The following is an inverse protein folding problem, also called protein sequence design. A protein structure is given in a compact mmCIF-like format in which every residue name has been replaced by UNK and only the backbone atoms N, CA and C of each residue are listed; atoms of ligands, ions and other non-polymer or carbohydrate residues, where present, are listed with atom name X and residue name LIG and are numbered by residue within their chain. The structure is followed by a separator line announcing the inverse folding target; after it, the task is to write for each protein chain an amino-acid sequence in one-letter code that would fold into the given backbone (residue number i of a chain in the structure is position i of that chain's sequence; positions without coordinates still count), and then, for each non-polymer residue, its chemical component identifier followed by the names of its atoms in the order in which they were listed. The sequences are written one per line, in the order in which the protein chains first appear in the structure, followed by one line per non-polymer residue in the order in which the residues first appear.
data_IF_212905419117
#
_entry.id   IF_212905419117
#
_cell.length_a   1.000
_cell.length_b   1.000
_cell.length_c   1.000
_cell.angle_alpha   90.00
_cell.angle_beta   90.00
_cell.angle_gamma   90.00
#
_symmetry.space_group_name_H-M   'P 1'
#
loop_
_entity.id
_entity.type
_entity.pdbx_description
1 polymer ?
#
# COMPACT_ATOMS: atom_id res chain seq x y z
N UNK A 1 16.93 -15.87 25.82
CA UNK A 1 17.79 -17.09 25.08
C UNK A 1 17.14 -17.95 23.88
N UNK A 2 15.97 -18.26 24.32
CA UNK A 2 14.82 -18.79 22.69
C UNK A 2 15.16 -17.67 21.38
N UNK A 3 14.96 -16.70 21.45
CA UNK A 3 15.58 -15.65 20.71
C UNK A 3 16.37 -16.33 19.96
N UNK A 4 17.58 -15.89 20.51
CA UNK A 4 18.75 -16.30 20.51
C UNK A 4 19.06 -17.53 19.69
N UNK A 5 18.60 -18.96 20.28
CA UNK A 5 18.67 -19.87 19.69
C UNK A 5 18.11 -20.57 18.49
N UNK A 6 16.90 -19.18 18.02
CA UNK A 6 16.12 -19.37 16.75
C UNK A 6 17.25 -19.08 15.72
N UNK A 7 18.75 -18.84 15.54
CA UNK A 7 19.69 -18.87 15.00
C UNK A 7 18.82 -17.60 13.89
N UNK A 8 18.16 -16.68 14.02
CA UNK A 8 17.99 -15.50 12.94
C UNK A 8 19.13 -14.13 13.25
N UNK A 9 19.44 -13.74 11.63
CA UNK A 9 20.75 -12.94 11.68
C UNK A 9 19.82 -11.60 12.40
N UNK A 10 18.34 -11.51 12.23
CA UNK A 10 18.16 -10.04 13.00
C UNK A 10 16.45 -10.39 13.65
N UNK A 11 16.78 -9.52 14.89
CA UNK A 11 15.63 -9.80 15.63
C UNK A 11 14.53 -8.56 15.42
N UNK A 12 13.33 -8.67 15.41
CA UNK A 12 12.77 -7.37 15.60
C UNK A 12 11.58 -7.52 16.18
N UNK A 13 11.72 -6.37 17.44
CA UNK A 13 10.58 -6.42 18.33
C UNK A 13 9.39 -5.31 17.94
N UNK A 14 8.32 -5.64 18.12
CA UNK A 14 7.42 -4.32 17.40
C UNK A 14 6.30 -3.96 19.01
N UNK A 15 6.92 -2.64 19.43
CA UNK A 15 6.17 -1.97 20.57
C UNK A 15 4.83 -1.23 20.95
N UNK A 16 4.07 -1.37 21.57
CA UNK A 16 3.36 -0.01 21.69
C UNK A 16 4.60 1.04 22.65
N UNK A 17 4.00 2.43 21.85
CA UNK A 17 4.55 3.43 22.87
C UNK A 17 5.09 3.79 24.36
N UNK A 18 4.01 3.20 25.55
CA UNK A 18 4.26 2.86 26.45
C UNK A 18 5.63 1.79 26.96
N UNK A 19 6.10 1.10 25.95
CA UNK A 19 7.28 0.25 26.12
C UNK A 19 8.66 0.61 25.56
N UNK A 20 8.14 2.46 25.49
CA UNK A 20 10.13 2.73 24.65
C UNK A 20 11.08 2.89 25.71
N UNK A 21 10.73 3.25 27.18
CA UNK A 21 11.77 3.42 28.23
C UNK A 21 12.18 1.69 28.49
N UNK A 22 11.92 0.57 27.92
CA UNK A 22 12.44 -0.59 28.22
C UNK A 22 13.34 -1.26 26.82
N UNK A 23 13.31 0.06 25.65
CA UNK A 23 13.75 -0.86 24.69
C UNK A 23 15.42 -0.76 24.85
N UNK A 24 16.25 -0.01 25.66
CA UNK A 24 17.55 0.25 25.87
C UNK A 24 17.82 -1.44 26.83
N UNK A 25 17.35 -1.68 27.58
CA UNK A 25 17.08 -2.55 28.61
C UNK A 25 17.50 -4.12 27.22
N UNK A 26 16.45 -3.96 27.01
CA UNK A 26 15.88 -4.88 26.06
C UNK A 26 16.86 -5.23 24.88
N UNK A 27 17.55 -4.25 24.22
CA UNK A 27 18.99 -4.61 23.31
C UNK A 27 20.11 -4.51 24.30
N UNK A 28 19.99 -4.57 25.53
CA UNK A 28 21.54 -4.67 26.52
C UNK A 28 21.44 -6.25 26.70
N UNK A 29 20.22 -6.25 26.98
CA UNK A 29 19.81 -7.89 27.27
C UNK A 29 20.26 -9.09 26.45
N UNK A 30 19.45 -8.79 24.78
CA UNK A 30 20.08 -9.49 23.88
C UNK A 30 21.28 -9.76 23.68
N UNK A 31 22.02 -8.37 23.15
CA UNK A 31 23.48 -7.94 22.97
C UNK A 31 24.19 -8.73 23.71
N UNK A 32 24.49 -9.22 25.36
CA UNK A 32 25.13 -9.89 26.18
C UNK A 32 24.85 -11.17 26.49
N UNK A 33 23.51 -11.74 25.94
CA UNK A 33 23.45 -13.17 25.67
C UNK A 33 23.50 -13.71 24.05
N UNK A 34 23.67 -12.92 23.66
CA UNK A 34 24.55 -13.20 21.85
C UNK A 34 26.25 -13.18 22.11
N UNK A 35 26.43 -12.54 22.89
CA UNK A 35 27.74 -12.08 22.86
C UNK A 35 28.25 -10.99 21.55
N UNK A 36 27.31 -10.18 21.52
CA UNK A 36 27.18 -9.13 20.58
C UNK A 36 27.11 -9.22 19.01
N UNK A 37 26.32 -10.90 18.91
CA UNK A 37 26.42 -11.66 17.99
C UNK A 37 25.01 -11.32 17.07
N UNK A 38 24.39 -11.11 17.72
CA UNK A 38 22.62 -10.47 17.23
C UNK A 38 22.23 -9.10 17.19
N UNK A 39 21.66 -8.59 16.64
CA UNK A 39 21.02 -7.34 16.50
C UNK A 39 19.74 -7.63 16.77
N UNK A 40 18.87 -6.31 17.66
CA UNK A 40 17.70 -6.29 17.88
C UNK A 40 17.38 -4.93 17.71
N UNK A 41 16.79 -5.38 16.68
CA UNK A 41 15.70 -3.85 16.34
C UNK A 41 14.26 -3.86 17.15
N UNK A 42 14.08 -2.68 17.86
CA UNK A 42 13.04 -2.94 17.88
C UNK A 42 12.06 -1.15 17.53
N UNK A 43 10.73 -0.97 16.53
CA UNK A 43 9.81 -0.79 16.25
C UNK A 43 8.98 -0.03 17.15
N UNK A 44 8.63 1.25 17.52
CA UNK A 44 7.99 1.63 18.14
C UNK A 44 6.20 1.76 17.54
N UNK A 45 5.08 1.44 18.04
CA UNK A 45 3.77 2.06 17.51
C UNK A 45 3.17 3.06 17.92
N UNK A 46 2.61 4.22 17.67
CA UNK A 46 2.21 5.14 18.00
C UNK A 46 0.53 4.74 18.57
N UNK A 47 -0.39 5.66 19.48
CA UNK A 47 -1.72 5.02 19.54
C UNK A 47 -2.39 5.25 18.35
N UNK A 48 -3.71 4.21 18.11
CA UNK A 48 -4.45 4.49 17.51
C UNK A 48 -5.65 4.79 17.65
N UNK A 49 -6.26 6.48 17.82
CA UNK A 49 -7.55 6.93 17.99
C UNK A 49 -8.24 6.56 17.08
N UNK A 50 -9.27 6.35 17.78
CA UNK A 50 -10.80 5.54 16.79
C UNK A 50 -11.79 6.76 16.86
N UNK A 51 -12.11 7.01 15.42
CA UNK A 51 -13.10 7.96 15.50
C UNK A 51 -14.56 6.89 15.08
N UNK A 52 -15.82 7.68 14.97
CA UNK A 52 -16.93 6.95 15.07
C UNK A 52 -18.40 8.10 14.67
N UNK A 53 -18.94 8.42 13.42
CA UNK A 53 -19.91 9.33 13.15
C UNK A 53 -18.93 11.01 13.79
N UNK A 54 -17.66 10.82 13.25
CA UNK A 54 -16.78 12.14 13.75
C UNK A 54 -16.71 12.24 15.07
N UNK A 55 -16.58 11.71 15.62
CA UNK A 55 -16.93 11.90 17.38
C UNK A 55 -15.51 10.52 17.79
N UNK A 56 -14.57 10.96 18.69
CA UNK A 56 -13.80 10.09 19.16
C UNK A 56 -14.47 8.84 19.73
N UNK A 57 -14.19 7.81 19.37
CA UNK A 57 -14.62 6.08 20.18
C UNK A 57 -13.65 6.38 21.23
N UNK A 58 -14.26 6.54 22.63
CA UNK A 58 -13.93 6.19 24.09
C UNK A 58 -13.66 5.11 24.32
N UNK A 59 -12.67 3.99 24.60
CA UNK A 59 -12.39 2.73 25.46
C UNK A 59 -11.63 2.66 26.73
N UNK A 60 -12.24 2.22 27.03
CA UNK A 60 -12.23 2.30 28.72
C UNK A 60 -12.04 0.96 29.25
N UNK A 61 -10.81 0.37 29.46
CA UNK A 61 -10.73 -1.31 29.86
C UNK A 61 -11.68 -0.94 31.17
N UNK A 62 -11.67 -0.06 32.08
CA UNK A 62 -12.37 0.20 33.21
C UNK A 62 -13.77 0.19 33.11
N UNK A 63 -14.47 0.74 32.57
CA UNK A 63 -15.84 0.58 31.65
C UNK A 63 -16.20 -0.76 31.00
N UNK A 64 -15.50 -1.59 31.17
CA UNK A 64 -15.51 -2.87 30.05
C UNK A 64 -15.52 -2.41 28.65
N UNK A 65 -15.59 -1.02 28.60
CA UNK A 65 -15.77 -0.42 26.88
C UNK A 65 -14.55 -0.42 25.94
N UNK A 66 -14.30 -1.24 25.34
CA UNK A 66 -13.26 -1.53 24.62
C UNK A 66 -13.60 -2.32 23.40
N UNK A 67 -12.68 -2.07 22.03
CA UNK A 67 -13.05 -2.53 20.82
C UNK A 67 -12.11 -3.83 20.78
N UNK A 68 -12.11 -4.55 20.52
CA UNK A 68 -11.55 -5.94 19.79
C UNK A 68 -11.08 -6.01 18.63
N UNK A 69 -9.97 -6.83 18.37
CA UNK A 69 -9.64 -6.66 16.94
C UNK A 69 -10.87 -7.71 15.77
N UNK A 70 -11.75 -8.46 16.90
CA UNK A 70 -12.58 -8.67 15.76
C UNK A 70 -13.54 -8.12 15.44
N UNK A 71 -13.80 -6.94 16.84
CA UNK A 71 -14.85 -6.38 16.40
C UNK A 71 -14.47 -5.20 15.38
N UNK A 72 -13.57 -5.01 14.77
CA UNK A 72 -12.47 -3.86 14.59
C UNK A 72 -13.31 -4.62 12.71
N UNK A 73 -12.86 -5.57 12.95
CA UNK A 73 -12.87 -6.82 11.12
C UNK A 73 -14.58 -6.61 10.98
N UNK A 74 -14.86 -7.19 12.25
CA UNK A 74 -16.60 -7.05 11.99
C UNK A 74 -17.25 -5.88 11.03
N UNK A 75 -16.48 -4.86 11.61
CA UNK A 75 -17.03 -3.14 11.64
C UNK A 75 -16.82 -2.87 10.16
N UNK A 76 -15.15 -3.04 9.59
CA UNK A 76 -14.72 -2.36 8.60
C UNK A 76 -14.08 -3.42 7.19
N UNK A 77 -14.00 -4.77 7.32
CA UNK A 77 -13.40 -5.36 7.01
C UNK A 77 -12.38 -5.50 7.12
N UNK A 78 -11.00 -6.27 6.83
CA UNK A 78 -9.63 -6.72 6.74
C UNK A 78 -8.68 -5.51 5.77
N UNK A 79 -9.36 -5.40 4.38
CA UNK A 79 -8.31 -4.58 3.68
C UNK A 79 -8.35 -3.19 3.94
N UNK A 80 -9.55 -2.81 3.90
CA UNK A 80 -9.38 -0.95 4.49
C UNK A 80 -8.25 -0.86 5.97
N UNK A 81 -8.27 -1.52 6.87
CA UNK A 81 -8.07 -2.05 7.92
C UNK A 81 -6.44 -2.20 7.88
N UNK A 82 -6.22 -3.11 6.92
CA UNK A 82 -4.64 -3.08 6.84
C UNK A 82 -4.04 -2.08 6.07
N UNK A 83 -4.20 -1.56 4.94
CA UNK A 83 -4.31 -0.31 4.46
C UNK A 83 -4.20 1.24 5.18
N UNK A 84 -5.15 1.27 5.90
CA UNK A 84 -4.85 2.75 6.79
C UNK A 84 -3.83 2.56 7.82
N UNK A 85 -3.91 0.92 8.35
CA UNK A 85 -2.97 1.01 9.50
C UNK A 85 -0.99 1.06 8.62
N UNK A 86 -1.18 0.99 7.96
CA UNK A 86 0.14 0.92 7.16
C UNK A 86 0.31 1.72 6.23
N UNK A 87 -0.90 3.17 6.20
CA UNK A 87 -0.84 4.19 5.36
C UNK A 87 -0.15 5.30 6.24
N UNK A 88 0.06 5.16 7.49
CA UNK A 88 1.17 5.84 8.36
C UNK A 88 2.35 5.70 8.82
N UNK A 89 3.51 6.40 9.37
CA UNK A 89 4.99 5.58 9.91
C UNK A 89 4.18 5.55 11.33
N UNK A 90 5.03 4.28 11.58
CA UNK A 90 4.62 3.85 13.01
C UNK A 90 4.60 4.60 13.94
N UNK A 91 5.80 5.87 14.10
CA UNK A 91 5.85 6.59 14.74
C UNK A 91 5.24 7.95 14.92
N UNK A 92 3.67 8.11 14.54
CA UNK A 92 2.81 8.99 14.24
C UNK A 92 1.80 8.05 14.68
N UNK A 93 1.14 9.15 15.65
CA UNK A 93 -0.47 8.46 15.45
C UNK A 93 -1.22 8.53 14.78
N UNK A 94 -2.36 7.56 14.89
CA UNK A 94 -3.39 7.17 13.78
C UNK A 94 -4.45 7.44 14.21
N UNK A 95 -4.93 8.45 13.60
CA UNK A 95 -6.94 8.47 13.47
C UNK A 95 -7.76 7.85 12.70
N UNK A 96 -8.36 6.87 12.85
CA UNK A 96 -8.72 5.98 11.93
C UNK A 96 -10.26 5.99 12.47
N UNK A 97 -11.17 6.62 11.19
CA UNK A 97 -12.48 6.90 11.25
C UNK A 97 -13.31 5.77 10.45
N UNK A 98 -13.85 4.95 10.84
CA UNK A 98 -14.85 4.16 10.65
C UNK A 98 -15.56 4.73 9.24
N UNK A 99 -16.08 5.69 9.48
CA UNK A 99 -17.24 6.21 8.14
C UNK A 99 -16.50 6.60 7.13
N UNK A 100 -15.06 7.11 6.94
CA UNK A 100 -14.35 7.41 6.10
C UNK A 100 -13.66 6.40 5.72
N UNK A 101 -13.31 5.24 6.16
CA UNK A 101 -12.83 3.97 5.72
C UNK A 101 -13.17 3.16 4.51
N UNK A 102 -14.87 3.52 4.91
CA UNK A 102 -15.81 2.53 4.36
C UNK A 102 -16.08 3.57 3.08
N UNK A 103 -15.78 4.62 2.76
CA UNK A 103 -16.48 5.75 1.91
C UNK A 103 -15.75 5.12 0.36
N UNK A 104 -16.40 5.13 -0.82
CA UNK A 104 -15.95 4.71 -1.97
C UNK A 104 -15.98 5.76 -3.12
N UNK A 105 -14.63 6.41 -2.28
CA UNK A 105 -14.26 7.81 -2.89
C UNK A 105 -12.67 7.71 -2.90
N UNK A 106 -12.37 9.03 -4.18
CA UNK A 106 -11.03 9.52 -4.22
C UNK A 106 -10.25 9.67 -2.42
N UNK A 107 -10.69 10.22 -1.51
CA UNK A 107 -10.57 9.98 -0.15
C UNK A 107 -10.14 8.78 0.64
N UNK A 108 -10.58 8.00 0.33
CA UNK A 108 -10.16 6.88 0.61
C UNK A 108 -9.37 5.71 -0.12
N UNK A 109 -8.28 5.90 0.07
CA UNK A 109 -6.97 5.55 -0.43
C UNK A 109 -6.98 4.14 -0.65
N UNK A 110 -7.54 3.32 -0.31
CA UNK A 110 -7.59 1.79 -0.10
C UNK A 110 -8.38 1.60 -1.62
N UNK A 111 -9.20 2.00 -1.09
CA UNK A 111 -10.44 2.14 -2.70
C UNK A 111 -9.96 2.77 -3.68
N UNK A 112 -9.34 4.13 -3.85
CA UNK A 112 -8.87 4.51 -5.01
C UNK A 112 -7.71 3.65 -5.70
N UNK A 113 -6.60 2.91 -4.73
CA UNK A 113 -5.59 1.84 -5.68
C UNK A 113 -6.48 0.98 -5.99
N UNK A 114 -7.74 0.20 -5.31
CA UNK A 114 -8.19 -1.02 -5.81
C UNK A 114 -9.15 -0.11 -6.81
N UNK A 115 -9.52 0.30 -6.99
CA UNK A 115 -10.17 1.10 -8.50
C UNK A 115 -9.11 1.54 -9.52
N UNK A 116 -8.19 1.93 -9.37
CA UNK A 116 -7.17 1.94 -10.34
C UNK A 116 -6.89 0.27 -11.41
N UNK A 117 -6.75 -0.73 -10.26
CA UNK A 117 -6.50 -2.09 -10.87
C UNK A 117 -7.58 -2.52 -11.22
N UNK A 118 -8.94 -2.83 -10.41
CA UNK A 118 -10.16 -2.82 -11.18
C UNK A 118 -10.51 -2.10 -12.90
N UNK A 119 -10.19 -0.79 -12.98
CA UNK A 119 -10.37 0.05 -14.08
C UNK A 119 -9.82 -0.52 -15.32
N UNK A 120 -8.28 -0.79 -14.96
CA UNK A 120 -7.30 -1.56 -15.75
C UNK A 120 -7.74 -2.61 -16.12
N UNK A 121 -8.15 -3.39 -15.36
CA UNK A 121 -8.74 -4.59 -15.54
C UNK A 121 -10.24 -4.83 -16.46
N UNK A 122 -11.09 -4.14 -16.00
CA UNK A 122 -12.17 -3.42 -16.95
C UNK A 122 -11.97 -3.08 -18.25
N UNK A 123 -10.53 -2.57 -18.49
CA UNK A 123 -10.65 -2.32 -20.00
C UNK A 123 -10.27 -3.35 -20.95
N UNK A 124 -9.39 -4.17 -20.04
CA UNK A 124 -8.54 -5.08 -20.96
C UNK A 124 -9.75 -6.37 -21.26
N UNK A 125 -10.68 -6.59 -19.98
CA UNK A 125 -11.80 -7.35 -20.71
C UNK A 125 -12.79 -6.95 -21.73
N UNK A 126 -12.99 -5.76 -21.85
CA UNK A 126 -13.85 -4.88 -22.71
C UNK A 126 -13.43 -5.23 -23.77
N UNK A 127 -11.89 -5.19 -24.30
CA UNK A 127 -11.37 -5.57 -25.90
C UNK A 127 -10.77 -6.70 -25.66
N UNK A 128 -11.43 -8.03 -24.87
CA UNK A 128 -10.56 -9.65 -24.81
C UNK A 128 -9.56 -9.64 -24.85
N UNK A 129 -8.69 -8.63 -23.83
CA UNK A 129 -6.96 -8.85 -23.71
C UNK A 129 -6.43 -9.62 -22.68
N UNK A 130 -6.09 -10.77 -23.15
CA UNK A 130 -5.69 -10.73 -21.39
C UNK A 130 -4.33 -9.74 -20.71
N UNK A 131 -4.17 -9.76 -19.50
CA UNK A 131 -2.87 -9.35 -18.79
C UNK A 131 -1.85 -10.33 -18.77
N UNK A 132 -1.02 -9.81 -19.11
CA UNK A 132 0.24 -10.30 -19.50
C UNK A 132 1.21 -9.59 -18.20
N UNK A 133 2.03 -10.30 -17.77
CA UNK A 133 3.44 -10.26 -17.20
C UNK A 133 4.63 -9.48 -18.39
N UNK A 134 4.79 -9.96 -19.07
CA UNK A 134 5.47 -9.66 -20.29
C UNK A 134 5.36 -8.57 -21.40
N UNK A 135 5.37 -7.36 -21.69
CA UNK A 135 5.50 -6.20 -22.19
C UNK A 135 5.81 -6.23 -23.32
N UNK A 136 6.11 -6.62 -24.75
CA UNK A 136 6.74 -6.61 -25.68
C UNK A 136 6.78 -5.40 -26.52
N UNK A 137 7.72 -4.41 -26.35
CA UNK A 137 7.59 -3.38 -27.06
C UNK A 137 8.67 -3.32 -28.18
N UNK A 138 8.13 -3.82 -29.45
CA UNK A 138 8.81 -3.77 -30.61
C UNK A 138 9.10 -2.74 -31.49
N UNK A 139 8.63 -1.76 -30.88
CA UNK A 139 8.59 -0.40 -32.08
C UNK A 139 10.01 0.71 -31.62
N UNK A 140 10.67 0.76 -32.75
CA UNK A 140 11.52 1.67 -32.82
C UNK A 140 11.20 3.31 -32.85
N UNK A 141 9.87 3.33 -32.98
CA UNK A 141 9.02 4.49 -32.99
C UNK A 141 8.22 4.83 -31.58
N UNK A 142 8.87 4.36 -30.11
CA UNK A 142 8.34 4.62 -29.22
C UNK A 142 8.40 5.60 -28.77
N UNK A 143 6.95 7.16 -28.89
CA UNK A 143 6.72 7.84 -28.15
C UNK A 143 5.63 7.81 -26.90
N UNK A 144 6.51 8.47 -26.36
CA UNK A 144 5.79 8.67 -24.86
C UNK A 144 5.21 10.19 -24.71
N UNK A 145 3.99 10.54 -24.28
CA UNK A 145 3.60 11.73 -23.57
C UNK A 145 4.22 12.03 -22.27
N UNK A 146 4.56 13.45 -21.51
CA UNK A 146 4.57 14.14 -20.35
C UNK A 146 3.83 12.67 -19.50
N UNK A 147 2.82 12.58 -19.42
CA UNK A 147 2.07 12.01 -18.76
C UNK A 147 2.34 10.11 -18.38
N UNK A 148 2.52 9.89 -19.72
CA UNK A 148 3.22 8.39 -20.01
C UNK A 148 4.50 8.43 -19.29
N UNK A 149 5.32 9.74 -19.45
CA UNK A 149 6.41 9.25 -19.05
C UNK A 149 6.76 9.54 -17.30
N UNK A 150 5.60 10.25 -16.88
CA UNK A 150 5.87 10.54 -15.49
C UNK A 150 4.92 8.96 -14.59
N UNK A 151 4.30 8.70 -15.48
CA UNK A 151 3.96 6.85 -14.72
C UNK A 151 5.16 6.27 -15.28
N UNK A 152 5.34 6.01 -16.14
CA UNK A 152 6.67 5.13 -15.87
C UNK A 152 7.72 5.56 -15.30
N UNK A 153 8.16 6.29 -15.16
CA UNK A 153 9.26 7.25 -14.02
C UNK A 153 8.76 6.31 -12.48
N UNK A 154 7.72 6.68 -12.32
CA UNK A 154 6.82 6.22 -11.11
C UNK A 154 7.28 4.86 -10.85
N UNK A 155 6.59 4.12 -11.95
CA UNK A 155 6.72 2.39 -12.19
C UNK A 155 8.02 1.76 -12.02
N UNK A 156 9.36 2.55 -12.56
CA UNK A 156 10.58 2.15 -11.77
C UNK A 156 11.48 2.33 -10.91
N UNK A 157 10.42 3.78 -10.12
CA UNK A 157 11.21 3.65 -8.80
C UNK A 157 10.56 2.73 -7.86
N UNK A 158 9.91 1.57 -8.13
CA UNK A 158 9.27 0.24 -7.67
C UNK A 158 10.00 -0.13 -6.91
N UNK A 159 10.76 -1.05 -6.96
CA UNK A 159 12.52 -1.53 -6.38
C UNK A 159 12.95 -0.98 -5.63
N UNK A 160 13.74 0.44 -5.86
CA UNK A 160 13.84 1.42 -4.76
C UNK A 160 13.14 1.48 -3.58
N UNK A 161 11.86 1.84 -4.09
CA UNK A 161 10.77 1.63 -2.89
C UNK A 161 10.77 0.47 -1.81
N UNK A 162 10.80 -0.93 -2.42
CA UNK A 162 10.91 -1.78 -1.77
C UNK A 162 12.05 -1.81 -0.88
N UNK A 163 13.06 -1.75 -1.62
CA UNK A 163 14.25 -2.06 -1.07
C UNK A 163 14.51 -1.00 0.25
N UNK A 164 14.09 0.04 -0.11
CA UNK A 164 14.08 1.32 1.28
C UNK A 164 13.11 0.82 2.37
N UNK A 165 12.20 0.44 2.11
CA UNK A 165 10.71 -0.12 2.87
C UNK A 165 11.34 -1.16 3.65
N UNK A 166 11.95 -2.32 3.14
CA UNK A 166 12.69 -3.23 4.15
C UNK A 166 13.99 -2.81 4.59
N UNK A 167 14.88 -2.29 3.89
CA UNK A 167 15.96 -2.03 4.96
C UNK A 167 15.62 -0.70 6.20
N UNK A 168 14.94 -0.25 6.41
CA UNK A 168 14.59 0.66 7.21
C UNK A 168 13.16 0.65 8.02
N UNK A 169 12.33 -0.93 7.30
CA UNK A 169 10.94 -1.39 8.27
C UNK A 169 10.13 0.25 8.18
N UNK A 170 10.07 0.77 7.11
CA UNK A 170 9.24 2.02 6.86
C UNK A 170 8.46 1.68 6.24
N UNK A 171 7.59 0.82 6.51
CA UNK A 171 6.12 -0.22 5.74
C UNK A 171 5.44 1.17 5.09
N UNK A 172 4.96 2.22 5.58
CA UNK A 172 4.23 3.27 5.05
C UNK A 172 4.61 4.10 3.63
N UNK A 173 5.69 3.85 2.79
CA UNK A 173 6.38 3.96 2.20
C UNK A 173 5.25 3.31 0.60
N UNK A 174 5.20 2.04 0.78
CA UNK A 174 4.33 1.23 -0.12
C UNK A 174 3.08 1.66 -0.39
N UNK A 175 2.10 1.54 0.64
CA UNK A 175 0.77 2.48 0.52
C UNK A 175 1.01 4.03 -0.01
N UNK A 176 1.69 4.88 0.22
CA UNK A 176 1.83 6.19 0.04
C UNK A 176 2.10 6.54 -1.43
N UNK A 177 2.99 5.14 -2.11
CA UNK A 177 3.45 4.87 -3.19
C UNK A 177 2.43 4.30 -4.30
N UNK A 178 1.73 3.37 -3.70
CA UNK A 178 0.54 2.92 -4.78
C UNK A 178 -0.57 4.26 -4.86
N UNK A 179 -1.02 4.86 -4.19
CA UNK A 179 -1.50 5.66 -3.94
C UNK A 179 -1.42 6.66 -5.05
N UNK A 180 0.23 7.27 -4.85
CA UNK A 180 0.28 8.38 -6.03
C UNK A 180 0.55 7.83 -7.67
N UNK A 181 1.09 6.72 -7.30
CA UNK A 181 0.52 5.80 -9.16
C UNK A 181 -0.57 5.38 -9.27
N UNK A 182 -2.37 4.79 -8.54
CA UNK A 182 -2.92 5.28 -8.99
C UNK A 182 -3.35 6.80 -9.06
N UNK A 183 -3.06 7.47 -8.34
CA UNK A 183 -3.26 9.08 -8.96
C UNK A 183 -2.74 9.31 -10.41
N UNK A 184 -1.89 9.17 -10.19
CA UNK A 184 -1.09 9.52 -12.06
C UNK A 184 -1.84 8.44 -13.34
N UNK A 185 -2.05 7.24 -12.75
CA UNK A 185 -3.13 6.87 -13.39
C UNK A 185 -4.83 7.56 -13.79
N UNK A 186 -5.09 7.95 -13.10
CA UNK A 186 -6.51 7.93 -12.62
C UNK A 186 -6.41 9.68 -13.20
N UNK A 187 -6.01 10.17 -13.03
CA UNK A 187 -5.58 11.66 -13.80
C UNK A 187 -5.37 11.47 -15.39
N UNK A 188 -4.51 10.29 -16.27
CA UNK A 188 -4.16 10.40 -17.25
C UNK A 188 -5.78 9.26 -17.95
N UNK A 189 -6.09 8.76 -17.31
CA UNK A 189 -7.28 8.18 -17.73
C UNK A 189 -8.64 9.02 -17.79
N UNK A 190 -8.45 10.45 -16.81
CA UNK A 190 -9.71 11.22 -16.79
C UNK A 190 -9.22 12.16 -17.72
N UNK A 191 -7.79 12.66 -18.42
CA UNK A 191 -7.46 13.66 -19.64
C UNK A 191 -7.86 12.70 -21.07
N UNK A 192 -8.17 11.42 -20.83
CA UNK A 192 -8.06 10.98 -21.87
C UNK A 192 -10.20 10.81 -22.37
N UNK A 193 -10.88 11.52 -21.07
CA UNK A 193 -12.32 11.36 -21.75
C UNK A 193 -12.44 13.00 -21.75
N UNK A 194 -11.57 14.27 -21.95
CA UNK A 194 -11.45 15.68 -22.32
C UNK A 194 -10.59 15.80 -23.37
N UNK A 195 -9.56 14.96 -23.61
CA UNK A 195 -8.83 15.15 -24.85
C UNK A 195 -8.71 13.40 -25.61
N UNK A 196 -8.70 13.23 -27.10
CA UNK A 196 -8.81 12.34 -27.63
C UNK A 196 -7.67 11.85 -27.53
N UNK A 197 -6.27 12.80 -27.84
CA UNK A 197 -5.01 13.05 -28.08
C UNK A 197 -4.83 11.47 -26.53
N UNK A 198 -5.13 12.18 -25.51
CA UNK A 198 -4.86 10.95 -24.43
C UNK A 198 -5.74 10.00 -23.85
N UNK A 199 -6.64 9.47 -25.15
CA UNK A 199 -7.48 8.60 -25.00
C UNK A 199 -7.63 7.16 -25.03
N UNK A 200 -7.44 6.01 -24.31
CA UNK A 200 -6.80 4.80 -24.45
C UNK A 200 -7.44 3.99 -25.38
N UNK A 201 -8.75 4.14 -25.71
CA UNK A 201 -9.48 2.82 -26.49
C UNK A 201 -10.00 3.88 -28.23
N UNK A 202 -9.59 3.38 -28.71
CA UNK A 202 -10.58 3.77 -30.08
C UNK A 202 -10.64 2.65 -31.44
N UNK A 203 -12.08 2.23 -31.69
CA UNK A 203 -12.62 1.70 -32.48
C UNK A 203 -12.47 0.24 -32.07
N UNK A 204 -12.84 0.12 -30.22
CA UNK A 204 -12.62 -1.05 -29.94
C UNK A 204 -11.17 -1.63 -29.78
N UNK A 205 -10.55 -1.01 -29.91
CA UNK A 205 -8.54 -1.01 -29.72
C UNK A 205 -7.98 -0.16 -29.06
N UNK A 206 -7.16 -0.58 -27.53
CA UNK A 206 -6.20 0.29 -27.36
C UNK A 206 -5.23 1.19 -28.27
N UNK A 207 -5.41 2.09 -28.32
CA UNK A 207 -5.20 3.41 -29.31
C UNK A 207 -3.92 2.89 -29.66
N UNK A 208 -2.78 2.59 -28.63
CA UNK A 208 -1.05 2.65 -29.13
C UNK A 208 -0.67 1.50 -27.79
N UNK A 209 0.58 1.01 -28.17
CA UNK A 209 0.95 -0.06 -27.37
C UNK A 209 1.53 0.51 -26.17
N UNK A 210 2.04 1.70 -26.28
CA UNK A 210 2.72 2.33 -24.94
C UNK A 210 1.61 2.80 -24.01
N UNK A 211 0.41 2.53 -24.28
CA UNK A 211 -0.50 2.76 -23.45
C UNK A 211 -0.87 0.87 -22.83
N UNK A 212 -0.96 0.08 -23.55
CA UNK A 212 -1.06 -1.54 -23.38
C UNK A 212 0.13 -1.40 -22.20
N UNK A 213 1.14 -1.32 -22.68
CA UNK A 213 2.38 -1.12 -21.95
C UNK A 213 2.16 -0.50 -20.58
N UNK A 214 1.99 1.11 -20.25
CA UNK A 214 1.87 1.34 -18.87
C UNK A 214 0.59 1.06 -18.20
N UNK A 215 -0.60 0.47 -18.70
CA UNK A 215 -1.75 -0.31 -18.17
C UNK A 215 -1.07 -1.47 -17.10
N UNK A 216 -0.53 -2.37 -17.88
CA UNK A 216 0.42 -3.62 -17.57
C UNK A 216 1.02 -3.32 -16.33
N UNK A 217 1.89 -2.57 -16.58
CA UNK A 217 3.02 -2.10 -15.71
C UNK A 217 2.58 -1.75 -14.73
N UNK A 218 1.66 -0.77 -14.43
CA UNK A 218 0.77 0.08 -13.53
C UNK A 218 0.22 -1.42 -12.81
N UNK A 219 -0.64 -2.06 -13.74
CA UNK A 219 -1.57 -3.06 -12.78
C UNK A 219 -0.10 -4.26 -12.05
N UNK A 220 0.47 -5.09 -12.62
CA UNK A 220 1.84 -5.62 -11.68
C UNK A 220 2.47 -4.94 -10.82
N UNK A 221 2.39 -3.53 -10.48
CA UNK A 221 3.04 -2.47 -9.49
C UNK A 221 2.12 -2.91 -8.36
N UNK A 222 0.38 -2.19 -8.77
CA UNK A 222 -0.15 -2.78 -8.15
C UNK A 222 -0.54 -3.68 -7.42
N UNK A 223 -0.53 -4.46 -8.22
CA UNK A 223 -0.43 -6.10 -7.60
C UNK A 223 0.19 -6.45 -6.45
N UNK A 224 1.66 -6.49 -6.93
CA UNK A 224 2.61 -6.51 -6.16
C UNK A 224 2.77 -6.09 -4.93
N UNK A 225 2.13 -4.54 -4.96
CA UNK A 225 2.35 -4.04 -3.69
C UNK A 225 1.47 -4.04 -2.79
N UNK A 226 0.35 -4.59 -3.26
CA UNK A 226 -1.53 -4.81 -2.51
C UNK A 226 -1.03 -6.04 -2.12
N UNK A 227 -0.27 -7.08 -3.01
CA UNK A 227 -0.17 -8.75 -2.18
C UNK A 227 1.10 -8.58 -1.06
N UNK A 228 1.92 -7.35 -0.87
CA UNK A 228 3.03 -7.31 0.13
C UNK A 228 2.43 -6.57 1.38
N UNK A 229 1.01 -5.91 1.17
CA UNK A 229 0.03 -5.31 2.57
C UNK A 229 -0.74 -6.73 2.89
N UNK A 230 -0.79 -7.51 1.85
CA UNK A 230 -1.83 -8.32 2.15
C UNK A 230 -3.35 -7.95 2.37
N UNK A 231 -3.47 -6.72 1.17
CA UNK A 231 -4.71 -6.18 0.43
C UNK A 231 -5.29 -7.10 -0.30
N UNK A 232 -6.65 -7.07 -0.91
CA UNK A 232 -6.77 -7.73 -1.99
C UNK A 232 -6.97 -6.57 -2.95
N UNK A 233 -7.00 -7.54 -4.35
CA UNK A 233 -7.38 -6.35 -5.13
C UNK A 233 -8.45 -7.41 -6.38
N UNK A 234 -9.64 -6.64 -6.14
CA UNK A 234 -10.61 -6.77 -7.13
C UNK A 234 -11.00 -6.35 -8.67
N UNK A 235 -11.00 -7.74 -9.11
CA UNK A 235 -11.14 -7.65 -10.50
C UNK A 235 -11.91 -6.71 -11.09
N UNK A 236 -13.44 -6.42 -10.56
CA UNK A 236 -14.43 -5.39 -10.85
C UNK A 236 -14.49 -4.72 -9.69
N UNK A 237 -15.19 -3.77 -9.70
CA UNK A 237 -15.59 -2.08 -8.32
C UNK A 237 -16.85 -1.75 -8.75
#
# INVERSE_FOLDING_TARGET
MDKVDRKYDNLINILGADHTGYIKRIKSAVSALSDNKILLDCKVCQLVKLYKNGQPFKMSKRAGEFISAQDLLDEVEKDPIRFMMLNRSNDVELDFDFDKVKEKNKDNPVFYVQYAYARINSILRSLKIKFTNKVELNDKDFQLNEIEQKILRKVFEWPKIIESASNKFDLHKIPVYLYDLATLFHSYWSKGNEDEKYKFIRDEKIKRNEIFAIMNLTAIVLQNGMGILGVSLPDKM
#
